data_IF_112698348639
#
_entry.id   IF_112698348639
#
_cell.length_a   1.000
_cell.length_b   1.000
_cell.length_c   1.000
_cell.angle_alpha   90.00
_cell.angle_beta   90.00
_cell.angle_gamma   90.00
#
_symmetry.space_group_name_H-M   'P 1'
#
loop_
_entity.id
_entity.type
_entity.pdbx_description
1 polymer ?
#
# COMPACT_ATOMS: atom_id res chain seq x y z
N UNK A 1 -32.78 -43.59 -19.75
CA UNK A 1 -30.84 -43.81 -20.12
C UNK A 1 -30.71 -43.30 -21.42
N UNK A 2 -31.75 -42.85 -22.39
CA UNK A 2 -31.37 -42.15 -23.39
C UNK A 2 -30.91 -40.13 -23.14
N UNK A 3 -30.92 -39.84 -22.03
CA UNK A 3 -31.22 -38.56 -22.18
C UNK A 3 -29.92 -37.57 -21.17
N UNK A 4 -29.28 -38.52 -21.08
CA UNK A 4 -27.87 -38.32 -20.03
C UNK A 4 -26.65 -38.25 -21.28
N UNK A 5 -26.61 -39.37 -22.18
CA UNK A 5 -25.76 -39.03 -23.50
C UNK A 5 -25.99 -37.98 -24.33
N UNK A 6 -27.01 -37.12 -24.99
CA UNK A 6 -27.60 -36.90 -25.82
C UNK A 6 -27.34 -35.05 -25.02
N UNK A 7 -27.08 -34.76 -23.55
CA UNK A 7 -26.53 -33.93 -22.78
C UNK A 7 -25.16 -33.74 -22.80
N UNK A 8 -23.94 -34.96 -22.84
CA UNK A 8 -22.60 -35.02 -22.74
C UNK A 8 -22.59 -34.63 -24.21
N UNK A 9 -23.08 -35.12 -25.49
CA UNK A 9 -22.51 -34.94 -26.44
C UNK A 9 -22.66 -33.18 -26.73
N UNK A 10 -23.91 -32.57 -26.57
CA UNK A 10 -23.88 -31.34 -26.71
C UNK A 10 -22.61 -30.68 -25.71
N UNK A 11 -23.02 -30.96 -24.42
CA UNK A 11 -20.81 -30.62 -24.13
C UNK A 11 -19.93 -30.67 -24.97
N UNK A 12 -19.47 -31.70 -25.10
CA UNK A 12 -18.36 -32.10 -26.01
C UNK A 12 -18.35 -31.34 -27.09
N UNK A 13 -19.42 -31.30 -27.87
CA UNK A 13 -19.60 -30.39 -29.44
C UNK A 13 -19.28 -28.95 -28.73
N UNK A 14 -19.94 -28.22 -28.06
CA UNK A 14 -19.76 -27.13 -27.11
C UNK A 14 -17.92 -26.54 -26.76
N UNK A 15 -17.60 -27.76 -26.49
CA UNK A 15 -15.71 -27.93 -26.07
C UNK A 15 -15.31 -28.05 -27.72
N UNK A 16 -15.57 -28.79 -28.51
CA UNK A 16 -14.96 -28.76 -29.73
C UNK A 16 -15.06 -27.64 -30.19
N UNK A 17 -16.31 -26.98 -30.48
CA UNK A 17 -15.76 -25.93 -30.88
C UNK A 17 -15.20 -24.59 -30.27
N UNK A 18 -15.03 -24.41 -29.08
CA UNK A 18 -15.11 -23.27 -28.54
C UNK A 18 -12.96 -23.50 -28.63
N UNK A 19 -12.44 -25.16 -28.45
CA UNK A 19 -11.16 -25.21 -28.62
C UNK A 19 -10.13 -25.62 -30.03
N UNK A 20 -11.17 -25.63 -30.44
CA UNK A 20 -10.74 -25.82 -32.46
C UNK A 20 -9.72 -24.93 -32.75
N UNK A 21 -8.52 -25.35 -33.38
CA UNK A 21 -7.84 -24.37 -33.58
C UNK A 21 -8.46 -23.76 -34.76
N UNK A 22 -8.50 -22.51 -35.00
CA UNK A 22 -8.88 -21.46 -35.69
C UNK A 22 -8.00 -21.78 -37.32
N UNK A 23 -8.78 -22.68 -38.00
CA UNK A 23 -8.23 -22.93 -39.29
C UNK A 23 -8.95 -22.65 -40.34
N UNK A 24 -8.38 -21.70 -40.48
CA UNK A 24 -8.07 -20.99 -42.18
C UNK A 24 -9.36 -20.99 -42.74
N UNK A 25 -10.12 -20.28 -43.01
CA UNK A 25 -11.33 -19.52 -43.55
C UNK A 25 -10.86 -18.23 -43.85
N UNK A 26 -9.85 -18.68 -44.78
CA UNK A 26 -9.06 -17.24 -45.93
C UNK A 26 -9.48 -15.84 -45.01
N UNK A 27 -8.83 -15.26 -44.18
CA UNK A 27 -8.44 -14.01 -44.79
C UNK A 27 -7.26 -13.62 -45.61
N UNK A 28 -7.40 -12.80 -46.94
CA UNK A 28 -7.32 -12.25 -47.59
C UNK A 28 -5.71 -11.28 -46.93
N UNK A 29 -5.57 -10.81 -46.51
CA UNK A 29 -4.21 -10.40 -45.70
C UNK A 29 -4.05 -10.75 -43.74
N UNK A 30 -3.12 -10.88 -43.02
CA UNK A 30 -2.63 -11.45 -42.00
C UNK A 30 -2.79 -10.60 -41.32
N UNK A 31 -2.19 -9.09 -41.63
CA UNK A 31 -2.13 -8.01 -40.67
C UNK A 31 -3.53 -6.83 -40.79
N UNK A 32 -4.39 -7.45 -40.77
CA UNK A 32 -5.38 -6.09 -40.68
C UNK A 32 -6.32 -6.88 -39.04
N UNK A 33 -5.51 -6.32 -38.14
CA UNK A 33 -6.50 -6.04 -36.78
C UNK A 33 -7.97 -5.71 -36.95
N UNK A 34 -8.59 -6.71 -36.59
CA UNK A 34 -10.35 -6.33 -36.52
C UNK A 34 -10.78 -4.83 -36.23
N UNK A 35 -11.89 -4.36 -36.50
CA UNK A 35 -11.96 -2.84 -36.72
C UNK A 35 -12.63 -2.61 -35.13
N UNK A 36 -12.42 -1.59 -34.53
CA UNK A 36 -13.01 -1.15 -33.12
C UNK A 36 -14.92 -1.28 -32.48
N UNK A 37 -15.12 -1.44 -33.92
CA UNK A 37 -16.51 -1.39 -34.12
C UNK A 37 -16.96 -3.18 -34.04
N UNK A 38 -15.58 -3.88 -34.66
CA UNK A 38 -15.97 -5.39 -34.11
C UNK A 38 -16.26 -5.80 -32.58
N UNK A 39 -15.28 -5.56 -31.88
CA UNK A 39 -15.01 -5.52 -30.80
C UNK A 39 -16.43 -5.03 -29.83
N UNK A 40 -16.94 -3.75 -30.32
CA UNK A 40 -18.11 -3.69 -29.63
C UNK A 40 -19.34 -3.94 -29.55
N UNK A 41 -19.66 -4.67 -30.57
CA UNK A 41 -20.78 -5.64 -30.92
C UNK A 41 -20.64 -6.92 -30.83
N UNK A 42 -20.74 -7.36 -29.65
CA UNK A 42 -21.12 -8.73 -29.19
C UNK A 42 -20.55 -9.23 -27.90
N UNK A 43 -20.77 -8.48 -26.92
CA UNK A 43 -20.61 -9.43 -25.68
C UNK A 43 -21.74 -10.14 -25.39
N UNK A 44 -21.96 -11.33 -25.65
CA UNK A 44 -23.10 -12.06 -24.59
C UNK A 44 -22.58 -12.18 -23.69
N UNK A 45 -23.28 -11.74 -22.35
CA UNK A 45 -23.48 -11.33 -21.07
C UNK A 45 -22.84 -12.51 -20.64
N UNK A 46 -21.48 -12.83 -20.25
CA UNK A 46 -20.97 -13.80 -19.51
C UNK A 46 -21.94 -14.04 -18.33
N UNK A 47 -22.44 -15.54 -17.93
CA UNK A 47 -22.47 -15.20 -16.05
C UNK A 47 -21.67 -14.99 -15.67
N UNK A 48 -21.69 -14.19 -14.60
CA UNK A 48 -20.70 -13.45 -13.76
C UNK A 48 -19.84 -15.00 -12.69
N UNK A 49 -19.51 -15.38 -13.70
CA UNK A 49 -18.21 -16.37 -12.74
C UNK A 49 -17.87 -15.33 -11.68
N UNK A 50 -18.28 -15.50 -10.28
CA UNK A 50 -18.15 -15.42 -8.94
C UNK A 50 -16.43 -15.27 -9.00
N UNK A 51 -15.73 -15.29 -9.49
CA UNK A 51 -14.27 -14.88 -8.74
C UNK A 51 -13.93 -14.10 -8.17
N UNK A 52 -14.72 -15.09 -6.87
CA UNK A 52 -14.05 -14.84 -5.03
C UNK A 52 -12.59 -14.45 -4.96
N UNK A 53 -11.81 -15.19 -5.78
CA UNK A 53 -10.35 -14.99 -5.61
C UNK A 53 -9.46 -14.32 -6.80
N UNK A 54 -8.96 -13.15 -6.36
CA UNK A 54 -8.17 -12.18 -6.87
C UNK A 54 -7.09 -11.77 -6.62
N UNK A 55 -5.89 -12.94 -6.00
CA UNK A 55 -4.45 -12.35 -5.40
C UNK A 55 -3.92 -11.24 -6.34
N UNK A 56 -4.01 -11.07 -7.83
CA UNK A 56 -3.25 -10.23 -8.14
C UNK A 56 -3.90 -8.55 -7.97
N UNK A 57 -5.37 -8.21 -7.25
CA UNK A 57 -6.22 -7.00 -7.03
C UNK A 57 -5.40 -6.69 -5.89
N UNK A 58 -4.49 -5.60 -5.49
CA UNK A 58 -4.43 -4.96 -4.84
C UNK A 58 -5.71 -4.28 -3.18
N UNK A 59 -6.35 -3.83 -4.08
CA UNK A 59 -7.62 -3.45 -3.23
C UNK A 59 -8.29 -4.80 -2.86
N UNK A 60 -8.41 -5.87 -3.35
CA UNK A 60 -9.29 -6.86 -2.86
C UNK A 60 -8.44 -7.47 -1.44
N UNK A 61 -6.63 -7.66 -2.09
CA UNK A 61 -6.12 -7.57 -0.83
C UNK A 61 -6.21 -6.60 0.91
N UNK A 62 -6.35 -5.30 0.27
CA UNK A 62 -6.89 -4.20 1.75
C UNK A 62 -7.46 -4.70 1.76
N UNK A 63 -9.05 -5.07 1.32
CA UNK A 63 -9.98 -5.42 1.81
C UNK A 63 -9.96 -6.98 3.03
N UNK A 64 -9.81 -7.26 2.40
CA UNK A 64 -9.22 -8.75 3.26
C UNK A 64 -8.55 -8.07 4.56
N UNK A 65 -7.24 -7.46 4.65
CA UNK A 65 -6.77 -6.69 5.91
C UNK A 65 -7.80 -6.07 6.69
N UNK A 66 -8.22 -5.22 5.93
CA UNK A 66 -9.71 -4.50 6.47
C UNK A 66 -10.70 -5.60 7.29
N UNK A 67 -10.83 -6.89 7.63
CA UNK A 67 -11.32 -7.31 8.31
C UNK A 67 -10.55 -7.13 9.69
N UNK A 68 -9.48 -7.30 9.85
CA UNK A 68 -8.51 -7.35 10.92
C UNK A 68 -8.84 -6.25 11.56
N UNK A 69 -8.99 -6.57 13.20
CA UNK A 69 -9.01 -5.96 14.04
C UNK A 69 -8.01 -5.55 15.69
N UNK A 70 -7.85 -5.06 16.30
CA UNK A 70 -6.96 -5.20 17.78
C UNK A 70 -7.52 -6.10 18.63
N UNK A 71 -9.15 -5.98 18.70
CA UNK A 71 -10.10 -6.90 18.79
C UNK A 71 -9.83 -8.08 18.96
N UNK A 72 -10.03 -8.52 17.60
CA UNK A 72 -10.40 -9.85 17.18
C UNK A 72 -8.90 -10.63 16.62
N UNK A 73 -7.93 -9.80 16.16
CA UNK A 73 -6.47 -10.50 16.03
C UNK A 73 -5.08 -9.57 16.49
N UNK A 74 -5.63 -9.92 17.98
CA UNK A 74 -4.38 -9.16 18.82
C UNK A 74 -2.93 -9.85 19.06
N UNK A 75 -2.30 -8.97 18.71
CA UNK A 75 -0.64 -9.40 19.01
C UNK A 75 0.13 -10.31 18.42
N UNK A 76 -0.74 -10.93 17.25
CA UNK A 76 -0.37 -12.21 16.63
C UNK A 76 1.56 -12.58 16.03
N UNK A 77 2.32 -13.13 15.91
CA UNK A 77 3.87 -13.42 15.59
C UNK A 77 3.58 -12.70 13.77
N UNK A 78 4.91 -12.49 13.35
CA UNK A 78 4.58 -11.78 12.25
C UNK A 78 4.27 -12.35 10.74
N UNK A 79 4.51 -14.21 11.43
CA UNK A 79 4.56 -15.38 10.50
C UNK A 79 2.38 -15.64 10.16
N UNK A 80 2.06 -15.25 11.35
CA UNK A 80 0.86 -15.15 11.03
C UNK A 80 -0.51 -13.72 11.16
N UNK A 81 0.56 -12.97 10.87
CA UNK A 81 0.36 -11.30 10.79
C UNK A 81 -1.08 -11.42 9.98
N UNK A 82 -1.82 -10.06 10.27
CA UNK A 82 -3.19 -9.74 9.38
C UNK A 82 -2.49 -9.96 7.87
N UNK A 83 -1.43 -9.04 7.24
CA UNK A 83 -1.09 -9.40 5.92
C UNK A 83 -0.63 -10.93 5.38
N UNK A 84 -0.24 -11.91 6.30
CA UNK A 84 0.22 -12.85 5.77
C UNK A 84 -1.63 -13.72 5.79
N UNK A 85 -2.01 -13.43 6.55
CA UNK A 85 -3.50 -13.97 6.55
C UNK A 85 -3.88 -13.62 5.08
N UNK A 86 -4.03 -12.76 5.49
CA UNK A 86 -4.95 -12.26 4.26
C UNK A 86 -4.15 -12.68 2.56
N UNK A 87 -3.37 -12.49 2.24
CA UNK A 87 -2.14 -12.97 1.32
C UNK A 87 -2.50 -14.14 1.05
N UNK A 88 -2.83 -15.05 1.69
CA UNK A 88 -3.29 -16.35 1.60
C UNK A 88 -5.32 -16.44 1.78
N UNK A 89 -5.42 -15.41 1.63
CA UNK A 89 -7.27 -15.68 1.04
C UNK A 89 -7.80 -15.49 2.34
N UNK A 90 -7.53 -15.20 3.74
CA UNK A 90 -8.19 -15.44 4.92
C UNK A 90 -8.53 -13.90 5.19
N UNK A 91 -9.59 -13.75 6.06
CA UNK A 91 -10.21 -12.56 6.51
C UNK A 91 -10.83 -13.31 7.60
N UNK A 92 -10.35 -12.10 8.81
CA UNK A 92 -10.86 -11.87 10.14
C UNK A 92 -11.99 -12.03 10.20
N UNK A 93 -12.65 -13.34 10.56
CA UNK A 93 -14.18 -13.53 11.19
C UNK A 93 -14.85 -13.10 12.49
N UNK A 94 -14.02 -13.29 13.93
CA UNK A 94 -14.04 -13.53 15.22
C UNK A 94 -12.90 -13.49 15.61
N UNK A 95 -12.46 -13.45 16.54
CA UNK A 95 -11.56 -12.99 17.49
C UNK A 95 -10.82 -14.65 17.01
N UNK A 96 -9.24 -14.44 17.25
CA UNK A 96 -8.65 -15.81 16.75
C UNK A 96 -9.04 -16.29 15.73
N UNK A 97 -9.85 -16.00 14.67
CA UNK A 97 -11.27 -16.64 13.52
C UNK A 97 -10.79 -16.60 12.47
N UNK A 98 -10.06 -17.38 11.48
CA UNK A 98 -9.79 -16.72 10.04
C UNK A 98 -11.31 -17.55 9.75
N UNK A 99 -11.72 -17.10 7.48
CA UNK A 99 -12.48 -17.41 7.04
C UNK A 99 -12.13 -17.34 5.54
N UNK A 100 -12.33 -18.10 4.84
CA UNK A 100 -12.05 -17.68 3.55
C UNK A 100 -13.67 -17.49 3.07
N UNK A 101 -13.84 -16.95 1.84
CA UNK A 101 -14.91 -16.53 0.81
C UNK A 101 -14.85 -17.45 -0.04
N UNK A 102 -13.89 -17.99 -0.59
CA UNK A 102 -13.85 -18.94 -1.67
C UNK A 102 -14.42 -20.56 -1.31
N UNK A 103 -13.50 -21.10 -0.19
CA UNK A 103 -14.09 -22.33 0.20
C UNK A 103 -14.73 -22.60 1.36
N UNK A 104 -15.34 -21.50 2.13
CA UNK A 104 -15.73 -21.71 2.95
C UNK A 104 -15.41 -22.05 4.57
N UNK A 105 -13.94 -22.48 4.31
CA UNK A 105 -13.42 -23.30 6.08
C UNK A 105 -13.08 -22.12 6.61
N UNK A 106 -12.99 -22.12 7.66
CA UNK A 106 -12.56 -21.46 9.04
C UNK A 106 -11.26 -22.30 9.95
N UNK A 107 -10.58 -21.41 10.33
CA UNK A 107 -8.90 -21.89 11.20
C UNK A 107 -9.51 -20.66 12.32
N UNK A 108 -8.62 -21.06 13.44
CA UNK A 108 -8.93 -20.75 14.65
C UNK A 108 -7.27 -20.72 15.13
N UNK A 109 -6.69 -19.86 15.68
CA UNK A 109 -5.30 -19.51 15.67
C UNK A 109 -5.06 -18.73 16.87
N UNK A 110 -5.23 -19.38 18.08
CA UNK A 110 -5.69 -19.23 19.49
C UNK A 110 -4.53 -19.38 19.84
N UNK A 111 -3.87 -18.54 20.70
CA UNK A 111 -2.22 -19.11 21.08
C UNK A 111 -2.16 -18.84 22.69
N UNK A 112 -2.19 -19.87 23.25
CA UNK A 112 -2.02 -19.75 24.59
C UNK A 112 -1.18 -18.57 25.45
N UNK A 113 -1.59 -17.38 26.50
CA UNK A 113 -1.05 -16.91 27.36
C UNK A 113 0.13 -17.46 27.72
N UNK A 114 0.15 -18.43 28.27
CA UNK A 114 0.78 -19.04 29.43
C UNK A 114 2.51 -19.34 28.83
N UNK A 115 2.36 -19.62 27.38
CA UNK A 115 3.52 -19.97 26.66
C UNK A 115 4.87 -19.04 26.12
N UNK A 116 5.95 -19.69 26.64
CA UNK A 116 7.10 -18.44 26.25
C UNK A 116 7.41 -18.00 24.91
N UNK A 117 7.66 -17.09 24.73
CA UNK A 117 7.98 -16.04 23.40
C UNK A 117 8.49 -17.89 22.05
N UNK A 118 9.23 -18.43 22.63
CA UNK A 118 9.48 -19.67 21.55
C UNK A 118 8.40 -20.38 21.33
N UNK A 119 7.54 -20.54 22.16
CA UNK A 119 6.54 -21.65 22.32
C UNK A 119 5.45 -21.10 21.21
N UNK A 120 5.33 -19.54 21.71
CA UNK A 120 3.93 -18.79 20.94
C UNK A 120 4.47 -19.14 19.60
N UNK A 121 6.02 -18.78 19.11
CA UNK A 121 6.37 -18.69 17.39
C UNK A 121 6.38 -19.65 16.74
N UNK A 122 6.68 -21.30 17.88
CA UNK A 122 6.30 -22.44 17.73
C UNK A 122 5.38 -22.72 16.83
N UNK A 123 3.84 -22.59 17.59
CA UNK A 123 2.52 -22.93 17.50
C UNK A 123 2.60 -22.25 16.44
N UNK A 124 2.78 -20.70 16.33
CA UNK A 124 2.70 -19.79 15.00
C UNK A 124 3.14 -20.54 13.88
N UNK A 125 3.92 -20.72 13.81
CA UNK A 125 4.69 -21.29 12.68
C UNK A 125 3.85 -22.58 12.05
N UNK A 126 3.42 -23.71 12.85
CA UNK A 126 2.32 -24.65 12.70
C UNK A 126 1.38 -23.88 11.86
N UNK A 127 0.70 -23.00 12.58
CA UNK A 127 -0.44 -22.00 11.77
C UNK A 127 -0.10 -21.57 10.61
N UNK A 128 1.31 -20.95 10.63
CA UNK A 128 1.74 -20.60 9.15
C UNK A 128 1.82 -21.72 8.09
N UNK A 129 1.63 -22.38 8.47
CA UNK A 129 0.99 -23.80 7.46
C UNK A 129 0.11 -23.95 6.51
N UNK A 130 -0.97 -23.91 7.82
CA UNK A 130 -2.20 -23.93 7.80
C UNK A 130 -2.80 -22.81 7.25
N UNK A 131 -2.30 -21.40 6.58
CA UNK A 131 -2.37 -20.59 6.04
C UNK A 131 -2.90 -20.84 4.08
N UNK A 132 -1.97 -22.43 4.38
CA UNK A 132 -1.96 -22.49 2.89
C UNK A 132 -2.91 -24.48 2.78
N UNK A 133 -2.71 -24.67 3.99
CA UNK A 133 -3.17 -26.25 4.15
C UNK A 133 -4.60 -26.50 4.64
N UNK A 134 -4.83 -25.08 5.19
CA UNK A 134 -6.64 -24.93 5.70
C UNK A 134 -7.53 -24.81 5.34
N UNK A 135 -7.25 -24.60 3.40
CA UNK A 135 -8.17 -24.23 2.68
C UNK A 135 -8.27 -25.57 1.78
N UNK A 136 -9.41 -26.03 1.69
CA UNK A 136 -9.90 -27.10 0.60
C UNK A 136 -9.47 -27.13 -0.35
N UNK A 137 -8.39 -28.38 -0.70
CA UNK A 137 -7.85 -29.04 -2.08
C UNK A 137 -8.10 -28.06 -3.22
N UNK A 138 -9.68 -27.69 -3.56
CA UNK A 138 -9.92 -27.27 -4.70
C UNK A 138 -9.75 -25.60 -4.69
N UNK A 139 -9.31 -25.08 -3.56
CA UNK A 139 -9.65 -23.76 -2.91
C UNK A 139 -8.45 -22.92 -3.72
N UNK A 140 -8.82 -21.89 -5.00
CA UNK A 140 -8.06 -21.07 -5.91
C UNK A 140 -6.85 -20.64 -5.03
N UNK A 141 -6.97 -20.30 -3.67
CA UNK A 141 -5.71 -19.48 -2.27
C UNK A 141 -4.87 -20.45 -1.60
N UNK A 142 -5.09 -21.95 -2.22
CA UNK A 142 -3.90 -22.76 -1.48
C UNK A 142 -2.64 -22.72 -2.61
N UNK A 143 -2.30 -22.17 -3.57
CA UNK A 143 -1.03 -22.28 -4.31
C UNK A 143 -0.86 -21.04 -5.16
N UNK A 144 -2.01 -19.60 -4.53
CA UNK A 144 -1.71 -18.57 -5.36
C UNK A 144 -2.17 -17.42 -4.31
N UNK A 145 -1.19 -17.16 -3.63
CA UNK A 145 -1.17 -16.22 -2.55
C UNK A 145 -0.89 -14.72 -2.95
N UNK A 146 -1.70 -13.57 -2.69
CA UNK A 146 -1.64 -12.53 -2.94
C UNK A 146 0.50 -12.18 -3.03
N UNK A 147 0.54 -11.16 -4.19
CA UNK A 147 2.30 -10.74 -3.65
C UNK A 147 2.42 -10.47 -2.76
N UNK A 148 3.83 -10.57 -2.54
CA UNK A 148 4.44 -10.13 -1.14
C UNK A 148 4.70 -8.68 -0.88
N UNK A 149 4.88 -8.18 -2.53
CA UNK A 149 5.12 -6.68 -2.78
C UNK A 149 3.66 -5.94 -1.69
N UNK A 150 2.45 -6.42 -1.89
CA UNK A 150 1.45 -5.53 -1.00
C UNK A 150 1.55 -5.38 0.33
N UNK A 151 2.32 -5.93 0.72
CA UNK A 151 2.72 -5.70 2.25
C UNK A 151 3.97 -4.73 2.46
N UNK A 152 4.56 -4.14 1.62
CA UNK A 152 5.48 -3.16 1.21
C UNK A 152 5.07 -1.97 0.76
N UNK A 153 6.10 -0.87 0.99
CA UNK A 153 5.54 0.35 0.43
C UNK A 153 6.02 -0.09 -1.36
N UNK A 154 5.55 0.62 -2.08
CA UNK A 154 6.34 1.33 -3.54
C UNK A 154 7.83 1.30 -3.51
N UNK A 155 8.16 0.55 -4.27
CA UNK A 155 10.03 0.86 -4.58
C UNK A 155 9.78 2.24 -5.48
N UNK A 156 10.49 3.37 -4.67
CA UNK A 156 10.46 4.16 -4.78
C UNK A 156 12.18 5.58 -4.47
N UNK A 157 12.60 5.66 -5.36
CA UNK A 157 14.18 6.39 -4.97
C UNK A 157 13.29 7.50 -3.83
N UNK A 158 14.65 8.16 -3.59
CA UNK A 158 14.33 9.23 -2.46
C UNK A 158 13.41 10.86 -2.63
N UNK A 159 13.84 11.00 -4.19
CA UNK A 159 13.16 12.06 -4.94
C UNK A 159 12.05 11.88 -5.60
N UNK A 160 11.52 10.61 -5.86
CA UNK A 160 9.94 10.69 -5.90
C UNK A 160 9.42 10.46 -4.66
N UNK A 161 9.49 9.38 -3.60
CA UNK A 161 9.26 9.77 -1.82
C UNK A 161 8.63 11.17 -1.94
N UNK A 162 10.10 12.38 -2.07
CA UNK A 162 9.82 13.94 -1.80
C UNK A 162 8.71 14.45 -3.20
N UNK A 163 8.72 13.42 -4.32
CA UNK A 163 7.44 14.78 -5.46
C UNK A 163 6.24 14.00 -4.79
N UNK A 164 6.26 12.56 -4.30
CA UNK A 164 5.09 12.01 -3.45
C UNK A 164 4.28 12.75 -2.40
N UNK A 165 5.57 13.32 -1.70
CA UNK A 165 5.19 13.96 -0.09
C UNK A 165 4.11 15.27 -0.51
N UNK A 166 5.26 16.00 -1.60
CA UNK A 166 4.45 16.78 -1.61
C UNK A 166 3.33 17.45 -2.66
N UNK A 167 2.92 16.77 -3.22
CA UNK A 167 1.57 16.40 -3.80
C UNK A 167 0.47 15.99 -2.73
N UNK A 168 1.13 15.18 -1.66
CA UNK A 168 -0.04 14.36 -0.68
C UNK A 168 -0.17 15.59 0.30
N UNK A 169 1.25 16.61 0.51
CA UNK A 169 0.64 17.77 1.25
C UNK A 169 -0.26 18.75 0.97
N UNK A 170 -0.11 19.27 -0.34
CA UNK A 170 -0.82 20.25 -1.04
C UNK A 170 -2.61 19.48 -1.19
N UNK A 171 -2.81 18.30 -1.30
CA UNK A 171 -3.91 17.85 -1.21
C UNK A 171 -4.18 17.67 -0.02
N UNK A 172 -3.60 17.38 1.00
CA UNK A 172 -3.81 17.78 2.55
C UNK A 172 -4.45 18.56 3.03
N UNK A 173 -3.65 19.98 2.86
CA UNK A 173 -3.77 21.67 2.87
C UNK A 173 -5.02 21.63 2.04
N UNK A 174 -5.01 21.44 1.21
CA UNK A 174 -6.51 21.82 0.34
C UNK A 174 -7.93 20.99 1.36
N UNK A 175 -7.68 19.71 1.92
CA UNK A 175 -8.57 19.22 2.12
C UNK A 175 -8.59 20.33 3.45
N UNK A 176 -7.68 20.31 4.33
CA UNK A 176 -7.54 20.88 5.57
C UNK A 176 -8.57 22.45 5.63
N UNK A 177 -8.20 23.05 4.48
CA UNK A 177 -8.37 24.35 4.13
C UNK A 177 -10.15 24.45 4.09
N UNK A 178 -11.08 23.45 3.17
CA UNK A 178 -12.54 23.28 3.29
C UNK A 178 -13.03 22.51 4.69
N UNK A 179 -12.33 21.99 5.27
CA UNK A 179 -13.00 21.18 6.49
C UNK A 179 -13.04 22.29 7.90
N UNK A 180 -13.74 21.60 8.80
CA UNK A 180 -13.68 22.78 10.13
C UNK A 180 -12.56 22.61 11.00
N UNK A 181 -12.85 23.88 11.71
CA UNK A 181 -11.25 24.40 12.43
C UNK A 181 -10.74 23.36 13.59
N UNK A 182 -11.69 22.06 13.42
CA UNK A 182 -11.06 20.73 14.63
C UNK A 182 -10.18 20.25 13.83
N UNK A 183 -9.62 20.55 12.40
CA UNK A 183 -8.80 19.37 12.07
C UNK A 183 -7.39 20.07 11.99
N UNK A 184 -7.65 21.72 12.69
CA UNK A 184 -6.20 22.38 12.84
C UNK A 184 -5.71 22.30 14.27
N UNK A 185 -6.51 21.21 15.08
CA UNK A 185 -6.29 20.99 16.42
C UNK A 185 -5.44 19.65 16.78
N UNK A 186 -4.63 19.11 15.84
CA UNK A 186 -3.86 17.84 15.41
C UNK A 186 -2.87 18.10 16.50
N UNK A 187 -2.34 17.74 17.56
CA UNK A 187 -0.84 18.27 17.88
C UNK A 187 0.00 17.18 18.11
N UNK A 188 0.82 17.09 16.92
CA UNK A 188 2.05 15.92 17.30
C UNK A 188 2.55 16.12 18.23
N UNK A 189 3.11 14.97 19.19
CA UNK A 189 3.62 15.18 20.29
C UNK A 189 5.41 15.43 20.31
N UNK A 190 5.64 16.11 20.86
CA UNK A 190 7.16 16.82 20.18
C UNK A 190 8.47 16.07 20.17
N UNK A 191 8.46 14.64 21.01
CA UNK A 191 9.53 13.60 21.38
C UNK A 191 9.24 12.93 19.31
N UNK A 192 8.13 12.87 19.01
CA UNK A 192 7.70 12.14 17.27
C UNK A 192 8.57 13.93 16.43
N UNK A 193 8.10 14.91 17.05
CA UNK A 193 8.10 15.73 15.52
C UNK A 193 9.83 16.05 15.37
N UNK A 194 10.75 15.84 17.07
CA UNK A 194 12.03 15.90 17.17
C UNK A 194 12.67 14.82 16.26
N UNK A 195 11.81 13.59 16.55
CA UNK A 195 12.50 12.37 15.84
C UNK A 195 12.62 12.30 13.88
N UNK A 196 11.33 12.75 13.71
CA UNK A 196 11.48 12.84 12.10
C UNK A 196 12.27 14.13 11.76
N UNK A 197 12.40 15.44 12.32
CA UNK A 197 13.01 16.31 11.70
C UNK A 197 14.39 15.76 12.12
N UNK A 198 15.38 15.58 12.99
CA UNK A 198 16.45 14.73 13.36
C UNK A 198 16.47 13.77 11.94
N UNK A 199 16.05 12.97 11.80
CA UNK A 199 16.20 12.13 10.46
C UNK A 199 16.00 13.03 9.07
N UNK A 200 15.31 13.77 9.02
CA UNK A 200 15.70 14.72 7.88
C UNK A 200 16.98 15.78 7.90
N UNK A 201 17.24 15.81 8.73
CA UNK A 201 18.54 16.44 9.17
C UNK A 201 20.03 15.48 8.32
N UNK A 202 19.85 14.27 9.02
CA UNK A 202 21.28 13.57 9.14
C UNK A 202 21.37 13.44 7.50
N UNK A 203 21.18 13.86 6.59
CA UNK A 203 21.56 14.26 5.26
C UNK A 203 22.88 14.84 5.06
N UNK A 204 23.82 14.48 4.52
CA UNK A 204 25.35 14.34 4.97
C UNK A 204 25.71 15.83 4.54
N UNK A 205 24.68 16.85 4.32
CA UNK A 205 24.96 18.05 3.95
C UNK A 205 23.40 18.74 4.80
N UNK A 206 23.74 19.80 5.56
CA UNK A 206 23.27 21.16 6.34
C UNK A 206 22.73 20.74 7.81
N UNK A 207 22.86 21.61 9.08
CA UNK A 207 22.00 21.17 10.00
C UNK A 207 20.63 22.60 10.10
N UNK A 208 19.72 22.21 9.26
CA UNK A 208 19.00 23.14 9.12
C UNK A 208 17.56 22.56 9.48
N UNK A 209 17.02 21.47 9.93
CA UNK A 209 15.67 21.51 10.28
C UNK A 209 15.27 21.84 12.15
N UNK A 210 16.58 21.75 12.81
CA UNK A 210 16.05 21.96 14.04
C UNK A 210 15.04 22.77 14.86
N UNK A 211 14.14 23.11 13.76
CA UNK A 211 12.89 23.51 14.82
C UNK A 211 11.52 23.87 13.67
N UNK A 212 10.50 23.64 13.96
CA UNK A 212 9.50 23.96 13.24
C UNK A 212 9.11 24.63 12.48
N UNK A 213 9.25 26.26 13.06
CA UNK A 213 9.54 27.31 12.60
C UNK A 213 10.31 27.18 11.08
N UNK A 214 11.28 26.81 10.99
CA UNK A 214 12.23 26.72 10.11
C UNK A 214 11.58 25.69 8.53
N UNK A 215 11.13 24.49 9.32
CA UNK A 215 10.46 23.66 8.42
C UNK A 215 9.26 24.32 7.91
N UNK A 216 8.77 25.30 8.53
CA UNK A 216 7.25 25.67 7.82
C UNK A 216 7.69 26.60 6.70
N UNK A 217 9.07 27.47 6.91
CA UNK A 217 8.95 28.08 5.62
C UNK A 217 9.68 28.06 4.74
N UNK A 218 10.50 26.66 4.76
CA UNK A 218 11.06 25.82 4.00
C UNK A 218 9.58 24.96 3.17
N UNK A 219 8.72 24.44 3.77
CA UNK A 219 7.51 24.10 3.17
C UNK A 219 6.85 25.39 2.40
N UNK A 220 6.71 26.77 2.93
CA UNK A 220 6.23 27.37 2.06
C UNK A 220 6.59 27.85 1.07
N UNK A 221 8.04 28.03 1.10
CA UNK A 221 8.95 28.48 -0.14
C UNK A 221 9.05 27.54 -1.45
N UNK A 222 8.94 26.23 -0.92
CA UNK A 222 8.78 25.31 -2.23
C UNK A 222 7.61 25.09 -3.25
N UNK A 223 6.70 25.44 -2.61
CA UNK A 223 4.08 25.83 -3.20
C UNK A 223 4.35 27.20 -3.12
N UNK A 224 3.93 27.57 -4.10
CA UNK A 224 3.32 28.66 -4.02
C UNK A 224 1.26 28.32 -3.32
N UNK A 225 1.13 26.94 -4.06
CA UNK A 225 -0.52 26.63 -3.18
C UNK A 225 -0.40 26.59 -1.97
N UNK A 226 0.69 26.11 -0.81
CA UNK A 226 0.41 26.19 0.33
C UNK A 226 0.31 27.63 0.71
N UNK A 227 1.11 28.97 0.34
CA UNK A 227 0.92 30.38 0.53
C UNK A 227 -0.38 30.54 0.43
N UNK A 228 -0.80 30.20 -0.77
CA UNK A 228 -2.31 30.95 -0.92
C UNK A 228 -3.56 30.59 -0.05
N UNK A 229 -3.08 29.09 0.66
CA UNK A 229 -3.94 28.13 1.41
C UNK A 229 -4.58 29.07 2.80
N UNK A 230 -3.98 30.44 2.95
CA UNK A 230 -3.70 31.16 4.08
C UNK A 230 -3.71 30.02 5.55
N UNK A 231 -3.01 28.83 5.69
CA UNK A 231 -2.68 28.25 6.62
C UNK A 231 -1.96 28.72 7.70
N UNK A 232 -2.69 28.60 9.00
CA UNK A 232 -1.00 28.63 9.88
C UNK A 232 -0.44 27.45 10.03
N UNK A 233 1.25 28.06 10.69
CA UNK A 233 2.53 27.34 10.74
C UNK A 233 2.46 26.35 11.12
N UNK A 234 1.44 26.24 12.10
CA UNK A 234 1.44 24.73 12.96
C UNK A 234 0.79 23.86 12.60
N UNK A 235 -0.23 24.29 11.60
CA UNK A 235 -1.22 23.41 10.87
C UNK A 235 -0.60 22.72 9.66
N UNK A 236 0.18 23.64 8.60
CA UNK A 236 1.32 23.28 7.86
C UNK A 236 1.98 22.38 8.34
N UNK A 237 2.49 22.72 9.57
CA UNK A 237 3.75 21.32 10.12
C UNK A 237 3.06 20.19 10.36
N UNK A 238 1.65 20.18 10.90
CA UNK A 238 1.49 19.02 11.37
C UNK A 238 0.49 18.18 9.87
N UNK A 239 0.38 18.62 9.04
CA UNK A 239 0.08 18.10 7.48
C UNK A 239 1.58 17.63 7.45
N UNK A 240 2.44 18.03 7.12
CA UNK A 240 3.77 17.45 6.61
C UNK A 240 3.87 15.90 7.57
N UNK A 241 3.85 16.04 8.88
CA UNK A 241 4.20 15.42 9.76
C UNK A 241 3.03 14.09 9.64
N UNK A 242 1.94 14.26 9.48
CA UNK A 242 0.78 13.49 9.11
C UNK A 242 1.62 12.92 7.83
N UNK A 243 1.50 13.20 6.96
CA UNK A 243 2.21 13.03 5.27
C UNK A 243 3.39 11.86 5.66
N UNK A 244 3.95 12.09 6.15
CA UNK A 244 5.55 11.98 6.78
C UNK A 244 5.47 10.47 7.93
N UNK A 245 4.25 10.44 8.24
CA UNK A 245 3.76 9.46 9.06
C UNK A 245 2.63 8.02 8.30
N UNK A 246 2.59 8.71 6.93
CA UNK A 246 1.68 7.71 6.11
C UNK A 246 0.23 7.98 6.73
N UNK A 247 0.03 8.84 7.06
CA UNK A 247 -1.54 9.14 7.44
C UNK A 247 -2.47 10.22 6.57
N UNK A 248 -3.72 9.94 6.14
CA UNK A 248 -4.58 10.47 5.32
C UNK A 248 -6.03 10.76 6.04
N UNK A 249 -6.63 11.64 5.31
CA UNK A 249 -7.78 11.14 6.08
C UNK A 249 -8.87 10.55 5.41
N UNK A 250 -9.51 9.71 6.04
CA UNK A 250 -10.38 8.51 5.37
C UNK A 250 -11.76 9.58 4.87
N UNK A 251 -12.08 9.04 3.17
CA UNK A 251 -12.69 9.19 2.29
C UNK A 251 -14.48 8.91 3.01
N UNK A 252 -14.33 7.97 3.96
CA UNK A 252 -15.81 7.48 4.55
C UNK A 252 -16.06 8.19 5.51
N UNK A 253 -15.16 8.54 6.46
CA UNK A 253 -15.39 9.37 7.92
C UNK A 253 -14.18 10.79 8.09
N UNK A 254 -14.58 11.84 7.36
CA UNK A 254 -13.51 12.40 6.91
C UNK A 254 -13.14 13.10 8.70
N UNK A 255 -13.50 12.72 10.11
CA UNK A 255 -13.21 12.93 11.30
C UNK A 255 -12.04 12.20 11.17
N UNK A 256 -12.18 10.38 10.86
CA UNK A 256 -10.98 10.04 10.83
C UNK A 256 -9.64 10.08 9.95
N UNK A 257 -8.41 9.68 10.63
CA UNK A 257 -6.97 9.04 10.06
C UNK A 257 -7.46 7.69 9.84
N UNK A 258 -6.72 7.70 8.33
CA UNK A 258 -6.47 5.97 7.69
C UNK A 258 -5.03 5.76 7.08
N UNK A 259 -4.63 5.00 7.26
CA UNK A 259 -3.50 4.71 6.69
C UNK A 259 -3.62 3.33 5.77
N UNK A 260 -3.39 3.70 4.32
CA UNK A 260 -3.75 2.58 3.13
C UNK A 260 -3.06 1.48 3.27
N UNK A 261 -1.74 1.60 3.69
CA UNK A 261 -0.71 0.15 4.00
C UNK A 261 -1.39 -0.79 5.16
N UNK A 262 -1.18 0.00 6.51
CA UNK A 262 -2.31 -1.04 7.28
C UNK A 262 -3.69 -0.75 7.52
N UNK A 263 -4.60 -0.07 6.74
CA UNK A 263 -5.89 -0.21 7.05
C UNK A 263 -6.74 0.34 8.42
N UNK A 264 -5.43 0.72 9.05
CA UNK A 264 -5.83 1.28 10.13
C UNK A 264 -6.73 2.29 10.27
N UNK A 265 -8.05 2.76 10.78
CA UNK A 265 -8.67 4.18 11.24
C UNK A 265 -8.52 4.53 12.40
N UNK A 266 -8.17 5.56 12.45
CA UNK A 266 -7.81 6.38 14.39
C UNK A 266 -8.22 7.82 13.93
N UNK A 267 -9.43 8.01 15.37
CA UNK A 267 -9.95 9.10 15.15
C UNK A 267 -8.67 9.94 16.18
N UNK A 268 -7.73 10.79 16.09
CA UNK A 268 -6.91 11.62 16.70
C UNK A 268 -7.31 12.90 17.54
N UNK A 269 -8.46 13.35 17.34
CA UNK A 269 -9.43 13.92 17.88
C UNK A 269 -10.56 13.93 18.75
N UNK A 270 -10.27 13.96 20.11
CA UNK A 270 -11.82 13.66 21.45
C UNK A 270 -12.81 14.30 20.51
N UNK A 271 -13.90 13.28 20.18
CA UNK A 271 -15.23 13.96 21.14
C UNK A 271 -15.36 15.05 21.99
N UNK A 272 -15.79 15.87 22.10
CA UNK A 272 -16.27 16.58 23.11
C UNK A 272 -17.57 15.96 23.31
N UNK A 273 -17.87 15.43 24.70
CA UNK A 273 -18.44 14.23 25.19
C UNK A 273 -20.02 15.52 25.51
N UNK A 274 -20.87 15.83 25.01
CA UNK A 274 -21.83 16.84 26.12
C UNK A 274 -22.09 15.71 26.88
N UNK A 275 -21.96 16.07 28.04
CA UNK A 275 -22.64 15.05 29.54
C UNK A 275 -23.96 15.80 29.58
N UNK A 276 -24.78 14.83 29.03
CA UNK A 276 -26.51 15.02 28.93
C UNK A 276 -27.25 13.62 29.15
N UNK A 277 -27.19 13.44 30.42
CA UNK A 277 -28.06 12.85 31.22
C UNK A 277 -27.89 10.61 31.57
N UNK A 278 -27.92 10.80 32.86
CA UNK A 278 -27.60 9.79 33.54
C UNK A 278 -27.38 8.24 32.90
N UNK A 279 -26.33 7.72 33.57
CA UNK A 279 -26.26 7.11 34.96
C UNK A 279 -24.99 6.10 35.47
N UNK A 280 -24.44 5.68 36.20
CA UNK A 280 -23.80 5.02 37.03
C UNK A 280 -22.79 5.77 37.53
N UNK A 281 -21.92 5.35 38.85
CA UNK A 281 -21.17 6.22 39.73
C UNK A 281 -20.17 5.89 39.32
N UNK A 282 -19.23 7.36 39.05
CA UNK A 282 -17.76 7.50 38.37
C UNK A 282 -16.73 6.84 39.92
N UNK A 283 -16.17 5.68 39.59
CA UNK A 283 -14.56 5.53 39.82
C UNK A 283 -13.55 6.02 39.48
N UNK A 284 -13.26 7.35 40.29
CA UNK A 284 -11.99 7.91 40.11
C UNK A 284 -11.40 8.33 38.72
N UNK A 285 -11.67 9.21 37.77
CA UNK A 285 -11.20 9.29 36.30
C UNK A 285 -11.19 10.58 36.98
N UNK A 286 -9.70 11.31 37.22
CA UNK A 286 -8.96 12.52 37.37
C UNK A 286 -9.31 13.51 35.38
N UNK A 287 -10.09 14.44 35.49
CA UNK A 287 -10.54 15.15 34.21
C UNK A 287 -9.15 15.94 34.02
N UNK A 288 -8.53 15.68 32.84
CA UNK A 288 -7.53 16.20 32.82
C UNK A 288 -8.21 17.09 30.94
N UNK A 289 -8.57 18.15 31.13
CA UNK A 289 -8.47 19.08 30.05
C UNK A 289 -7.35 19.65 29.22
N UNK A 290 -6.57 18.45 29.02
CA UNK A 290 -5.09 18.86 28.30
C UNK A 290 -5.37 18.23 26.94
N UNK A 291 -4.95 19.28 25.81
CA UNK A 291 -4.55 19.19 24.51
C UNK A 291 -4.02 17.71 23.99
N UNK A 292 -4.50 16.60 24.22
CA UNK A 292 -3.25 15.53 24.13
C UNK A 292 -3.13 15.13 22.82
N UNK A 293 -1.41 15.79 23.49
CA UNK A 293 -0.65 15.46 22.26
C UNK A 293 -0.45 14.11 21.56
N UNK A 294 -0.34 13.73 20.25
CA UNK A 294 -0.42 12.32 19.39
C UNK A 294 0.51 11.97 19.23
N UNK A 295 1.21 10.26 19.44
CA UNK A 295 2.12 9.98 18.50
C UNK A 295 2.25 9.24 17.29
N UNK A 296 1.93 9.97 15.87
CA UNK A 296 1.24 9.23 14.62
C UNK A 296 2.05 7.96 14.45
N UNK A 297 3.57 7.71 14.89
CA UNK A 297 4.22 6.40 14.67
C UNK A 297 3.20 5.26 15.70
N UNK A 298 3.43 5.53 16.65
CA UNK A 298 2.65 4.37 17.92
C UNK A 298 1.42 4.13 17.60
N UNK A 299 0.50 4.71 16.47
CA UNK A 299 -1.00 4.61 15.99
C UNK A 299 -1.13 3.28 14.72
N UNK A 300 0.20 3.29 13.93
CA UNK A 300 0.12 2.16 13.66
C UNK A 300 0.21 0.75 13.57
N UNK A 301 -0.24 -0.15 13.14
CA UNK A 301 -0.09 -1.49 13.54
C UNK A 301 1.07 -1.94 13.45
N UNK A 302 1.56 -2.89 14.14
CA UNK A 302 3.35 -3.28 14.10
C UNK A 302 3.96 -3.56 13.07
N UNK A 303 3.40 -4.70 12.27
CA UNK A 303 3.05 -4.82 10.93
C UNK A 303 2.94 -3.82 10.03
N UNK A 304 2.94 -2.72 10.46
CA UNK A 304 2.62 -1.83 8.68
C UNK A 304 4.20 -1.05 8.10
N UNK A 305 4.29 -1.05 6.72
CA UNK A 305 5.59 -0.70 6.63
C UNK A 305 5.62 0.68 6.83
N UNK A 306 5.05 1.21 7.32
CA UNK A 306 5.25 2.57 7.61
C UNK A 306 6.52 2.65 8.90
N UNK A 307 6.31 1.88 9.61
CA UNK A 307 6.94 1.82 10.90
C UNK A 307 7.74 0.28 11.54
N UNK A 308 7.51 -1.08 10.45
CA UNK A 308 8.17 -1.87 10.33
C UNK A 308 9.04 -1.76 8.97
N UNK A 309 10.29 -2.25 9.54
CA UNK A 309 11.79 -2.41 8.48
C UNK A 309 11.11 -3.02 7.38
N UNK A 310 11.65 -3.25 6.10
CA UNK A 310 10.93 -4.07 4.75
C UNK A 310 12.34 -5.30 5.28
N UNK A 311 11.61 -6.54 5.48
CA UNK A 311 12.70 -7.97 5.69
C UNK A 311 12.43 -8.16 4.36
N UNK A 312 14.45 -8.87 4.37
CA UNK A 312 14.49 -9.21 3.10
C UNK A 312 14.04 -10.56 3.00
N UNK A 313 13.61 -10.84 1.64
CA UNK A 313 12.54 -11.61 1.03
C UNK A 313 13.62 -13.27 0.60
N UNK A 314 14.68 -12.57 0.96
CA UNK A 314 15.90 -14.35 0.76
C UNK A 314 16.07 -14.84 -0.75
N UNK A 315 15.20 -13.97 -1.64
CA UNK A 315 15.20 -13.84 -2.90
C UNK A 315 16.33 -12.90 -3.35
N UNK A 316 17.49 -13.42 -4.38
CA UNK A 316 18.35 -12.07 -4.50
C UNK A 316 18.03 -11.01 -5.53
N UNK A 317 16.92 -10.05 -4.65
CA UNK A 317 16.14 -9.17 -5.09
C UNK A 317 16.71 -8.05 -5.66
N UNK A 318 16.95 -7.24 -6.83
CA UNK A 318 17.53 -6.45 -7.29
C UNK A 318 18.79 -5.69 -6.88
N UNK A 319 19.27 -6.39 -5.49
CA UNK A 319 20.50 -5.20 -5.10
C UNK A 319 21.91 -4.92 -5.64
N UNK A 320 21.66 -5.65 -6.64
CA UNK A 320 23.00 -5.71 -7.55
C UNK A 320 22.93 -4.65 -8.39
N UNK A 321 22.21 -3.69 -8.29
CA UNK A 321 21.60 -2.83 -9.63
C UNK A 321 22.11 -1.60 -9.28
N UNK A 322 21.52 -0.96 -8.11
CA UNK A 322 21.55 -0.26 -6.50
C UNK A 322 21.45 -0.07 -5.30
N UNK A 323 22.75 -0.40 -4.70
CA UNK A 323 22.77 -0.59 -3.39
C UNK A 323 22.39 -0.06 -2.45
N UNK A 324 22.48 1.60 -2.76
CA UNK A 324 21.70 2.91 -2.14
C UNK A 324 20.64 3.10 -2.54
N UNK A 325 19.81 2.49 -3.39
CA UNK A 325 18.25 2.29 -3.18
C UNK A 325 17.88 1.73 -2.38
N UNK A 326 18.49 0.33 -2.61
CA UNK A 326 18.14 -1.11 -1.46
C UNK A 326 17.91 -0.60 -0.56
N UNK A 327 19.32 0.11 0.11
CA UNK A 327 19.28 0.59 1.79
C UNK A 327 18.06 1.59 1.93
N UNK A 328 17.97 2.12 1.35
CA UNK A 328 17.10 2.99 1.04
C UNK A 328 15.94 2.82 1.74
N UNK A 329 14.86 1.91 0.60
CA UNK A 329 13.92 1.04 0.56
C UNK A 329 13.57 0.06 1.67
N UNK A 330 14.63 -0.32 2.69
CA UNK A 330 14.54 -1.01 3.89
C UNK A 330 13.79 -0.38 4.63
N UNK A 331 14.41 0.83 4.51
CA UNK A 331 14.01 1.59 6.21
C UNK A 331 12.56 1.61 5.84
N UNK A 332 12.24 2.18 7.36
CA UNK A 332 10.43 2.06 7.50
C UNK A 332 10.16 3.35 6.94
N UNK A 333 8.62 2.98 6.24
CA UNK A 333 8.00 4.50 5.56
C UNK A 333 8.37 5.77 5.94
N UNK A 334 8.30 6.08 7.40
CA UNK A 334 8.01 7.47 7.75
C UNK A 334 10.24 7.99 7.75
N UNK A 335 10.98 6.84 7.71
CA UNK A 335 12.21 7.51 7.42
C UNK A 335 12.14 7.78 6.29
N UNK A 336 11.95 6.92 4.91
CA UNK A 336 12.30 6.86 3.92
C UNK A 336 11.44 8.09 3.30
N UNK A 337 10.37 9.40 4.11
CA UNK A 337 9.72 10.14 3.45
C UNK A 337 10.21 11.26 4.51
N UNK A 338 10.93 10.83 5.48
CA UNK A 338 11.96 12.00 6.70
C UNK A 338 13.06 12.53 5.72
N UNK A 339 13.60 11.49 5.32
CA UNK A 339 15.03 11.57 5.01
C UNK A 339 14.89 12.27 3.30
N UNK A 340 13.76 12.14 2.70
CA UNK A 340 13.22 12.90 1.75
C UNK A 340 12.90 14.40 1.59
N UNK A 341 12.81 14.86 3.03
CA UNK A 341 13.13 15.99 3.35
C UNK A 341 13.93 16.85 2.82
N UNK A 342 15.26 16.29 2.84
CA UNK A 342 16.53 16.90 2.33
C UNK A 342 16.39 17.76 1.08
N UNK A 343 15.20 17.64 0.46
CA UNK A 343 15.50 18.47 -0.90
C UNK A 343 14.47 19.77 -0.53
N UNK A 344 13.88 19.91 0.56
CA UNK A 344 13.52 21.14 0.90
C UNK A 344 14.58 21.92 0.94
N UNK A 345 15.50 21.57 1.30
CA UNK A 345 17.20 22.19 1.39
C UNK A 345 17.62 22.46 -0.19
N UNK A 346 17.91 23.88 -0.35
CA UNK A 346 18.56 24.01 -1.70
C UNK A 346 17.65 24.02 -2.69
N UNK A 347 17.37 24.79 -3.96
CA UNK A 347 17.51 24.79 -5.04
C UNK A 347 17.75 24.38 -6.27
N UNK A 348 19.16 23.64 -6.34
CA UNK A 348 19.73 23.74 -6.90
C UNK A 348 20.71 21.97 -6.87
N UNK A 349 20.47 21.03 -6.42
CA UNK A 349 21.14 19.82 -6.28
C UNK A 349 20.38 18.81 -6.59
N UNK A 350 20.49 18.64 -7.56
CA UNK A 350 20.24 17.09 -8.47
C UNK A 350 19.02 17.34 -9.76
N UNK A 351 19.35 18.62 -10.53
CA UNK A 351 18.90 18.51 -11.85
C UNK A 351 20.03 17.40 -11.90
N UNK A 352 19.36 16.05 -13.06
CA UNK A 352 19.82 15.14 -13.36
C UNK A 352 21.36 15.81 -13.87
N UNK A 353 22.70 15.53 -13.82
CA UNK A 353 23.52 15.76 -14.67
C UNK A 353 23.63 15.02 -15.70
N UNK A 354 22.50 15.44 -16.88
CA UNK A 354 22.63 14.86 -18.00
C UNK A 354 23.71 15.67 -18.53
N UNK A 355 24.98 14.42 -18.67
CA UNK A 355 26.72 14.77 -18.85
C UNK A 355 26.00 15.46 -20.60
N UNK A 356 25.85 16.39 -20.65
CA UNK A 356 25.95 17.72 -22.14
C UNK A 356 27.51 17.32 -22.40
N UNK A 357 27.32 16.06 -23.04
CA UNK A 357 28.46 15.54 -24.29
C UNK A 357 27.59 16.19 -25.72
N UNK A 358 27.58 17.54 -25.38
CA UNK A 358 27.85 18.16 -26.91
C UNK A 358 28.44 17.61 -27.57
N UNK A 359 27.71 16.87 -28.68
CA UNK A 359 28.36 16.58 -30.04
C UNK A 359 27.21 15.70 -30.76
N UNK A 360 26.61 16.37 -32.16
CA UNK A 360 25.94 15.17 -33.20
C UNK A 360 24.47 15.43 -33.14
N UNK A 361 24.00 16.48 -33.58
CA UNK A 361 22.77 16.29 -34.02
C UNK A 361 23.04 15.44 -35.48
N UNK A 362 22.38 14.05 -35.55
CA UNK A 362 22.05 13.48 -36.51
C UNK A 362 20.76 12.30 -36.24
N UNK A 363 19.48 12.88 -36.32
CA UNK A 363 18.45 11.75 -36.03
C UNK A 363 18.54 10.91 -36.88
N UNK A 364 19.46 10.15 -37.14
CA UNK A 364 19.09 8.70 -38.02
C UNK A 364 17.60 8.03 -37.81
N UNK A 365 16.91 7.92 -38.26
CA UNK A 365 15.33 7.13 -38.52
C UNK A 365 16.29 6.11 -38.92
N UNK A 366 16.02 4.79 -37.63
CA UNK A 366 16.66 3.82 -38.44
C UNK A 366 15.97 2.92 -39.03
N UNK A 367 15.94 2.39 -40.22
CA UNK A 367 15.24 1.52 -41.06
C UNK A 367 14.98 0.37 -40.69
N UNK A 368 13.41 -0.06 -40.04
CA UNK A 368 13.40 -1.62 -39.08
C UNK A 368 13.46 -2.41 -40.07
N UNK A 369 14.13 -2.32 -40.93
CA UNK A 369 14.54 -3.75 -41.72
C UNK A 369 16.03 -3.84 -41.33
N UNK A 370 16.81 -2.60 -41.27
CA UNK A 370 18.09 -3.08 -40.62
C UNK A 370 18.51 -2.98 -39.25
N UNK A 371 17.77 -3.09 -38.10
CA UNK A 371 17.30 -3.28 -36.69
C UNK A 371 16.99 -4.44 -36.57
N UNK A 372 16.07 -5.52 -37.84
CA UNK A 372 16.13 -6.92 -37.75
C UNK A 372 16.79 -7.41 -38.03
N UNK A 373 17.78 -6.99 -38.97
CA UNK A 373 19.20 -7.89 -39.58
C UNK A 373 19.81 -8.26 -38.86
N UNK A 374 19.93 -7.13 -37.82
CA UNK A 374 20.83 -7.04 -36.71
C UNK A 374 21.13 -7.59 -35.96
N UNK A 375 19.84 -7.48 -35.61
CA UNK A 375 19.11 -8.61 -34.20
C UNK A 375 19.41 -10.48 -35.03
N UNK A 376 19.04 -10.64 -36.17
CA UNK A 376 19.26 -11.95 -36.28
C UNK A 376 20.63 -12.39 -36.44
N UNK A 377 21.95 -11.44 -36.88
CA UNK A 377 23.23 -11.65 -36.86
C UNK A 377 23.75 -11.56 -35.10
N UNK A 378 22.98 -11.17 -34.50
CA UNK A 378 22.77 -11.45 -32.87
C UNK A 378 22.93 -12.69 -32.33
N UNK A 379 21.92 -12.98 -32.58
CA UNK A 379 21.40 -14.33 -32.81
C UNK A 379 21.72 -15.86 -33.90
N UNK A 380 22.13 -15.99 -34.66
CA UNK A 380 22.85 -16.52 -35.35
C UNK A 380 21.79 -17.00 -36.12
N UNK A 381 20.94 -16.58 -36.29
CA UNK A 381 19.63 -16.50 -37.49
C UNK A 381 19.73 -16.05 -38.92
#
# INVERSE_FOLDING_TARGET
MATLGTQMETLLASWDDATAPIDSRVREDPLLFASVSEILAKHPKKPACNVQCRPWEHEDFLARVSSFSIASWFAKPDVISAFECARHGWMNSAPDQLHCNCCKQFLCFKINDKLSTAGALKVAHIFAEQLITGHTELCPWRGNPSPEAFTTLPIASKRQVYETFMVRLEELVTQMHKKDERMKSIKVMDAVAAKILKEADDSEDAADFQNTTTFASKLLAKSPLLRDASVSSEVLVNAAFLVVCGWQFDDKDEEMLWCGSCNRRWQAIPTKKNDGEESEPPAKRMKTDAVQSVDLLSQHRHFCPWVAERKSTGVDDYGEMDPKLWEFIKLPGWKQYAQALCFLGNLEDRAIVAVASSDLNATKVCDPVEALESIRAVLGL
#
